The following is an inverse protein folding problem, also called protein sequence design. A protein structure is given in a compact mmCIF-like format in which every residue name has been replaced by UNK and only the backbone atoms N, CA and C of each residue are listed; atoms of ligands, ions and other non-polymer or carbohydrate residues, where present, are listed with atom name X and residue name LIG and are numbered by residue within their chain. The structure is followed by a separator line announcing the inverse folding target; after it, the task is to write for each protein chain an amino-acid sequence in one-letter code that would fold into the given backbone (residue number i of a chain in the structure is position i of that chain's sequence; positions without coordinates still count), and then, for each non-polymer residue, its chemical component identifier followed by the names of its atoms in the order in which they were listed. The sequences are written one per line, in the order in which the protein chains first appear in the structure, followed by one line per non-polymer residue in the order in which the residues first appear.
data_IF_327615344015
#
_entry.id   IF_327615344015
#
_cell.length_a   1.000
_cell.length_b   1.000
_cell.length_c   1.000
_cell.angle_alpha   90.00
_cell.angle_beta   90.00
_cell.angle_gamma   90.00
#
_symmetry.space_group_name_H-M   'P 1'
#
loop_
_entity.id
_entity.type
_entity.pdbx_description
1 polymer ?
#
# COMPACT_ATOMS: atom_id res chain seq x y z
N UNK A 1 -6.78 35.83 26.46
CA UNK A 1 -5.64 35.77 26.17
C UNK A 1 -5.00 34.37 25.94
N UNK A 2 -3.85 34.61 24.95
CA UNK A 2 -3.13 32.72 24.67
C UNK A 2 -1.83 32.92 25.48
N UNK A 3 -1.79 32.72 26.45
CA UNK A 3 -0.59 32.84 27.64
C UNK A 3 0.36 32.09 26.77
N UNK A 4 1.60 32.88 26.34
CA UNK A 4 3.07 32.29 26.01
C UNK A 4 3.63 31.11 26.80
N UNK A 5 4.69 30.03 26.09
CA UNK A 5 5.38 29.50 26.04
C UNK A 5 5.61 29.40 27.48
N UNK A 6 5.77 28.38 27.90
CA UNK A 6 6.37 28.21 29.52
C UNK A 6 7.89 28.33 29.35
N UNK A 7 8.47 29.04 30.28
CA UNK A 7 9.90 29.03 30.48
C UNK A 7 11.05 27.47 30.48
N UNK A 8 9.73 26.32 31.27
CA UNK A 8 10.49 24.97 31.03
C UNK A 8 10.44 25.03 29.60
N UNK A 9 9.41 24.84 28.50
CA UNK A 9 9.59 24.54 27.57
C UNK A 9 10.52 25.16 26.62
N UNK A 10 10.65 26.61 26.91
CA UNK A 10 11.62 27.20 26.13
C UNK A 10 13.39 26.60 26.80
N UNK A 11 13.34 26.58 28.07
CA UNK A 11 14.77 25.36 27.90
C UNK A 11 14.60 24.42 27.67
N UNK A 12 13.70 23.18 27.67
CA UNK A 12 14.18 22.30 26.79
C UNK A 12 14.02 21.58 25.20
N UNK A 13 14.10 22.91 25.23
CA UNK A 13 14.09 23.31 23.09
C UNK A 13 15.54 23.79 23.40
N UNK A 14 16.20 24.40 23.83
CA UNK A 14 17.91 24.87 24.07
C UNK A 14 18.03 23.74 23.74
N UNK A 15 17.78 23.01 25.24
CA UNK A 15 18.63 21.64 25.86
C UNK A 15 18.64 20.68 24.40
N UNK A 16 17.49 20.25 24.01
CA UNK A 16 17.26 19.38 22.72
C UNK A 16 17.77 20.08 21.77
N UNK A 17 18.11 21.03 21.11
CA UNK A 17 18.99 21.89 20.20
C UNK A 17 20.33 21.46 20.20
N UNK A 18 20.79 21.30 21.70
CA UNK A 18 22.30 20.93 21.83
C UNK A 18 22.70 19.86 21.51
N UNK A 19 21.58 18.90 22.23
CA UNK A 19 22.20 17.39 21.94
C UNK A 19 21.52 16.92 20.41
N UNK A 20 20.54 16.97 19.70
CA UNK A 20 20.20 16.80 18.06
C UNK A 20 20.79 17.49 17.39
N UNK A 21 21.32 18.70 17.33
CA UNK A 21 21.34 19.70 16.52
C UNK A 21 19.95 20.07 15.92
N UNK A 22 18.82 19.49 16.21
CA UNK A 22 17.49 19.77 15.39
C UNK A 22 16.34 20.50 16.47
N UNK A 23 15.77 21.06 15.28
CA UNK A 23 14.32 21.60 16.53
C UNK A 23 13.20 21.18 16.13
N UNK A 24 13.22 19.95 15.18
CA UNK A 24 11.82 18.97 15.19
C UNK A 24 11.78 18.16 16.63
N UNK A 25 10.34 17.69 17.05
CA UNK A 25 10.16 17.29 18.23
C UNK A 25 10.67 15.38 17.65
N UNK A 26 11.30 14.99 18.76
CA UNK A 26 11.72 13.47 19.08
C UNK A 26 11.13 13.12 19.70
N UNK A 27 10.28 12.50 18.53
CA UNK A 27 9.10 11.32 18.89
C UNK A 27 9.76 10.46 19.38
N UNK A 28 10.61 9.88 20.46
CA UNK A 28 11.27 8.73 20.90
C UNK A 28 10.38 8.62 22.19
N UNK A 29 9.80 7.63 21.89
CA UNK A 29 8.89 7.07 23.02
C UNK A 29 7.34 7.24 22.44
N UNK A 30 6.79 8.20 22.30
CA UNK A 30 5.88 8.46 21.44
C UNK A 30 5.22 7.58 20.15
N UNK A 31 5.53 6.61 19.99
CA UNK A 31 5.71 5.46 19.04
C UNK A 31 4.18 4.82 19.51
N UNK A 32 3.03 5.06 18.28
CA UNK A 32 2.16 4.82 18.23
C UNK A 32 1.55 3.20 18.58
N UNK A 33 0.76 3.04 19.08
CA UNK A 33 0.77 1.44 19.71
C UNK A 33 1.23 0.53 18.24
N UNK A 34 2.18 -0.09 18.84
CA UNK A 34 2.27 -1.27 17.40
C UNK A 34 1.18 -2.18 17.08
N UNK A 35 1.17 -2.26 15.50
CA UNK A 35 -0.18 -3.02 15.17
C UNK A 35 0.55 -4.27 14.99
N UNK A 36 -0.29 -5.42 15.91
CA UNK A 36 0.29 -6.80 15.79
C UNK A 36 -0.16 -7.48 14.83
N UNK A 37 -0.71 -7.19 14.17
CA UNK A 37 -1.53 -7.73 13.18
C UNK A 37 -0.69 -7.59 11.90
N UNK A 38 0.12 -7.02 11.61
CA UNK A 38 1.52 -6.55 10.99
C UNK A 38 2.46 -7.79 11.09
N UNK A 39 2.75 -8.70 10.73
CA UNK A 39 3.61 -9.71 10.88
C UNK A 39 4.10 -10.20 9.71
N UNK A 40 5.47 -10.72 9.57
CA UNK A 40 5.36 -11.22 8.39
C UNK A 40 4.97 -12.56 7.37
N UNK A 41 4.63 -13.96 8.74
CA UNK A 41 3.94 -14.38 8.47
C UNK A 41 2.31 -14.05 7.91
N UNK A 42 1.84 -12.78 8.19
CA UNK A 42 0.59 -12.53 7.96
C UNK A 42 0.21 -11.85 6.22
N UNK A 43 1.56 -11.67 6.33
CA UNK A 43 1.92 -10.73 4.87
C UNK A 43 2.21 -11.41 3.65
N UNK A 44 2.88 -12.52 4.13
CA UNK A 44 2.80 -14.28 3.72
C UNK A 44 1.48 -14.68 3.31
N UNK A 45 0.95 -14.95 4.11
CA UNK A 45 -0.54 -15.50 4.08
C UNK A 45 -1.28 -14.81 2.99
N UNK A 46 -1.17 -13.34 2.75
CA UNK A 46 -1.96 -12.56 2.11
C UNK A 46 -1.37 -12.68 0.79
N UNK A 47 -0.03 -12.34 0.72
CA UNK A 47 0.79 -12.56 -0.44
C UNK A 47 0.40 -14.41 -1.03
N UNK A 48 0.36 -15.15 -0.62
CA UNK A 48 0.18 -16.43 -1.10
C UNK A 48 -1.74 -16.59 -1.59
N UNK A 49 -2.50 -15.88 -0.82
CA UNK A 49 -3.40 -15.72 -1.54
C UNK A 49 -3.57 -15.03 -2.64
N UNK A 50 -2.77 -14.02 -2.94
CA UNK A 50 -2.58 -12.81 -4.01
C UNK A 50 -2.45 -13.72 -5.17
N UNK A 51 -1.44 -14.58 -4.83
CA UNK A 51 -0.49 -15.20 -6.49
C UNK A 51 -1.79 -16.46 -6.40
N UNK A 52 -2.82 -16.90 -5.68
CA UNK A 52 -3.65 -17.91 -6.03
C UNK A 52 -4.62 -17.42 -7.19
N UNK A 53 -5.35 -16.40 -6.39
CA UNK A 53 -6.77 -15.37 -6.54
C UNK A 53 -6.72 -14.01 -6.68
N UNK A 54 -5.92 -13.56 -7.19
CA UNK A 54 -5.85 -12.26 -8.00
C UNK A 54 -6.96 -11.35 -8.34
N UNK A 55 -7.85 -12.10 -8.36
CA UNK A 55 -9.37 -11.57 -8.59
C UNK A 55 -10.53 -11.47 -7.78
N UNK A 56 -10.29 -11.99 -6.36
CA UNK A 56 -11.10 -11.87 -5.11
C UNK A 56 -11.25 -10.91 -4.42
N UNK A 57 -12.41 -10.28 -4.09
CA UNK A 57 -12.67 -9.50 -3.18
C UNK A 57 -11.83 -9.38 -1.86
N UNK A 58 -11.49 -8.35 -1.27
CA UNK A 58 -10.63 -7.88 -0.33
C UNK A 58 -11.09 -8.65 1.05
N UNK A 59 -13.07 -9.04 1.13
CA UNK A 59 -13.71 -9.85 2.05
C UNK A 59 -13.23 -11.66 2.32
N UNK A 60 -13.01 -12.20 0.79
CA UNK A 60 -12.71 -13.47 0.37
C UNK A 60 -11.25 -13.30 0.94
N UNK A 61 -10.15 -12.39 0.70
CA UNK A 61 -9.18 -12.52 0.92
C UNK A 61 -9.08 -12.78 1.92
N UNK A 62 -9.68 -11.78 3.20
CA UNK A 62 -9.45 -12.15 4.51
C UNK A 62 -9.73 -13.50 5.62
N UNK A 63 -11.02 -14.03 4.81
CA UNK A 63 -11.67 -15.35 4.62
C UNK A 63 -10.45 -16.33 4.47
N UNK A 64 -10.08 -16.50 3.73
CA UNK A 64 -8.98 -17.48 3.17
C UNK A 64 -7.28 -17.42 3.54
N UNK A 65 -7.06 -15.79 4.04
CA UNK A 65 -5.53 -15.66 4.63
C UNK A 65 -6.05 -15.68 6.55
N UNK A 66 -7.60 -16.53 6.78
CA UNK A 66 -7.88 -15.77 8.57
C UNK A 66 -7.68 -14.91 9.26
N UNK A 67 -7.88 -13.84 8.31
CA UNK A 67 -7.61 -12.45 9.04
C UNK A 67 -8.79 -11.59 8.83
N UNK A 68 -8.71 -10.63 9.63
CA UNK A 68 -9.87 -9.60 9.60
C UNK A 68 -10.03 -8.99 8.08
N UNK A 69 -11.01 -8.06 7.59
CA UNK A 69 -10.99 -7.78 6.82
C UNK A 69 -10.90 -6.35 6.64
N UNK A 70 -10.33 -5.38 7.32
CA UNK A 70 -9.07 -4.19 7.82
C UNK A 70 -7.63 -4.66 7.62
N UNK A 71 -7.74 -5.50 8.45
CA UNK A 71 -6.38 -6.04 8.78
C UNK A 71 -5.87 -6.33 7.32
N UNK A 72 -6.32 -7.44 6.44
CA UNK A 72 -6.14 -7.78 5.48
C UNK A 72 -5.85 -6.53 4.62
N UNK A 73 -7.11 -5.51 4.61
CA UNK A 73 -6.65 -4.27 3.44
C UNK A 73 -5.58 -3.22 4.10
N UNK A 74 -5.27 -3.06 5.16
CA UNK A 74 -4.18 -2.65 5.44
C UNK A 74 -2.98 -2.78 5.11
N UNK A 75 -2.72 -4.43 5.48
CA UNK A 75 -1.28 -5.22 4.72
C UNK A 75 -1.50 -4.82 3.37
N UNK A 76 -2.32 -5.33 2.96
CA UNK A 76 -2.15 -5.10 1.20
C UNK A 76 -2.04 -3.98 0.70
N UNK A 77 -2.21 -2.59 1.46
CA UNK A 77 -2.29 -0.88 0.82
C UNK A 77 -1.11 -0.66 1.74
N UNK A 78 -0.19 -0.91 2.86
CA UNK A 78 0.59 -0.13 3.78
C UNK A 78 1.82 -1.32 3.73
N UNK A 79 1.72 -2.22 4.07
CA UNK A 79 3.11 -3.59 4.30
C UNK A 79 3.29 -3.97 2.49
N UNK A 80 2.24 -4.40 1.63
CA UNK A 80 1.79 -4.83 0.26
C UNK A 80 2.08 -4.42 -0.69
N UNK A 81 2.23 -2.67 -0.21
CA UNK A 81 2.03 -1.60 -1.41
C UNK A 81 0.69 -1.89 -2.73
N UNK A 82 0.01 -3.06 -2.51
CA UNK A 82 -1.30 -2.82 -3.19
C UNK A 82 -2.21 -2.49 -3.67
N UNK A 83 -3.23 -2.11 -4.65
CA UNK A 83 -4.15 -1.87 -4.27
C UNK A 83 -5.23 -2.67 -5.02
N UNK A 84 -5.87 -2.74 -4.08
CA UNK A 84 -6.73 -3.99 -3.44
C UNK A 84 -8.42 -3.67 -4.30
N UNK A 85 -8.42 -3.34 -5.68
CA UNK A 85 -9.71 -2.98 -6.26
C UNK A 85 -9.96 -4.11 -6.99
N UNK A 86 -11.66 -4.26 -7.41
CA UNK A 86 -11.95 -5.35 -8.09
C UNK A 86 -12.15 -4.48 -9.60
N UNK A 87 -11.09 -5.33 -10.40
CA UNK A 87 -11.26 -5.01 -12.16
C UNK A 87 -12.91 -6.05 -12.44
N UNK A 88 -13.28 -5.15 -12.75
CA UNK A 88 -14.64 -5.75 -13.99
C UNK A 88 -14.10 -5.73 -15.04
N UNK A 89 -14.55 -7.17 -15.85
CA UNK A 89 -14.70 -6.85 -17.06
C UNK A 89 -15.85 -7.37 -17.79
N UNK A 90 -16.64 -6.48 -18.33
CA UNK A 90 -18.01 -6.39 -18.83
C UNK A 90 -18.11 -7.64 -19.95
N UNK A 91 -17.06 -7.55 -20.92
CA UNK A 91 -16.86 -8.82 -21.68
C UNK A 91 -15.84 -9.52 -22.11
N UNK A 92 -15.91 -10.77 -21.97
CA UNK A 92 -14.92 -11.68 -22.32
C UNK A 92 -14.80 -11.62 -23.91
N UNK A 93 -13.20 -11.50 -24.24
CA UNK A 93 -13.00 -11.68 -25.66
C UNK A 93 -13.04 -12.96 -26.27
N UNK A 94 -13.21 -12.85 -27.34
CA UNK A 94 -13.35 -14.26 -27.93
C UNK A 94 -12.04 -14.18 -28.43
N UNK A 95 -11.35 -15.49 -28.90
CA UNK A 95 -10.38 -15.95 -29.49
C UNK A 95 -9.71 -14.95 -30.67
N UNK A 96 -11.00 -15.12 -31.46
CA UNK A 96 -10.79 -14.06 -32.88
C UNK A 96 -10.73 -12.22 -32.82
N UNK A 97 -11.34 -12.30 -31.79
CA UNK A 97 -11.24 -10.94 -31.06
C UNK A 97 -9.54 -10.29 -30.27
N UNK A 98 -9.05 -11.65 -29.86
CA UNK A 98 -7.90 -11.55 -29.59
C UNK A 98 -6.47 -11.45 -30.25
N UNK A 99 -6.64 -12.48 -31.13
CA UNK A 99 -6.22 -12.52 -33.31
C UNK A 99 -5.70 -11.16 -33.74
N UNK A 100 -6.87 -10.29 -33.97
CA UNK A 100 -7.07 -9.38 -34.58
C UNK A 100 -6.81 -8.33 -34.20
N UNK A 101 -6.81 -8.16 -33.14
CA UNK A 101 -6.08 -6.95 -31.97
C UNK A 101 -4.69 -7.47 -32.08
N UNK A 102 -4.56 -8.53 -31.87
CA UNK A 102 -2.54 -8.91 -31.71
C UNK A 102 -1.79 -8.24 -33.23
N UNK A 103 -2.70 -8.82 -34.24
CA UNK A 103 -2.57 -8.40 -35.64
C UNK A 103 -2.19 -7.25 -35.84
N UNK A 104 -3.45 -6.48 -35.77
CA UNK A 104 -3.30 -5.01 -35.90
C UNK A 104 -2.49 -4.09 -35.26
N UNK A 105 -2.08 -4.77 -34.07
CA UNK A 105 -0.98 -3.36 -32.88
C UNK A 105 0.59 -4.19 -33.85
N UNK A 106 0.83 -5.41 -34.09
CA UNK A 106 2.00 -5.36 -35.02
C UNK A 106 2.24 -4.98 -35.82
N UNK A 107 1.04 -5.08 -36.79
CA UNK A 107 1.16 -3.98 -38.55
C UNK A 107 1.26 -2.75 -38.01
N UNK A 108 1.13 -1.85 -37.14
CA UNK A 108 1.45 -0.62 -36.92
C UNK A 108 2.05 -0.61 -35.75
N UNK A 109 2.53 -1.13 -35.20
CA UNK A 109 4.29 -1.28 -34.96
C UNK A 109 4.98 -1.25 -35.96
N UNK A 110 5.36 -2.05 -37.13
CA UNK A 110 5.78 -2.09 -38.23
C UNK A 110 5.41 -0.70 -38.98
N UNK A 111 4.85 0.05 -38.94
CA UNK A 111 4.24 1.22 -39.79
C UNK A 111 5.25 2.48 -38.99
N UNK A 112 5.11 2.54 -37.37
CA UNK A 112 5.67 3.63 -37.06
C UNK A 112 7.13 3.35 -36.13
N UNK A 113 8.01 2.32 -36.13
CA UNK A 113 9.51 2.12 -36.36
C UNK A 113 10.18 2.26 -37.63
N UNK A 114 9.51 2.62 -39.00
CA UNK A 114 9.95 2.62 -40.57
C UNK A 114 9.23 3.66 -40.94
N UNK A 115 8.66 4.91 -40.42
CA UNK A 115 7.91 5.80 -40.90
C UNK A 115 8.63 7.09 -40.10
#
# INVERSE_FOLDING_TARGET
MRRGTSDNAIKALIEKIKRTGIVNDDRIGNVCRPRSVFTESNDDAVQKVMQKQPRTSVRNFAFHAGLRRMATHCIMCQNLHMFPYKIQTCQPLTVNAVDARYYFANAMLQTVDFG
#
